data_IF_822882932760
#
_entry.id   IF_822882932760
#
_cell.length_a   1.000
_cell.length_b   1.000
_cell.length_c   1.000
_cell.angle_alpha   90.00
_cell.angle_beta   90.00
_cell.angle_gamma   90.00
#
_symmetry.space_group_name_H-M   'P 1'
#
loop_
_entity.id
_entity.type
_entity.pdbx_description
1 polymer ?
#
# COMPACT_ATOMS: atom_id res chain seq x y z
N UNK A 1 -10.11 47.55 -16.25
CA UNK A 1 -11.24 48.23 -15.08
C UNK A 1 -11.80 46.83 -14.33
N UNK A 2 -12.44 45.80 -14.77
CA UNK A 2 -12.57 44.61 -13.94
C UNK A 2 -12.21 44.08 -13.01
N UNK A 3 -10.50 43.73 -12.97
CA UNK A 3 -9.84 43.24 -11.59
C UNK A 3 -9.78 44.35 -10.50
N UNK A 4 -9.67 45.42 -10.92
CA UNK A 4 -9.73 46.61 -10.08
C UNK A 4 -11.12 46.57 -9.20
N UNK A 5 -11.82 46.70 -9.91
CA UNK A 5 -13.42 46.76 -9.67
C UNK A 5 -13.50 45.22 -8.03
N UNK A 6 -13.06 43.95 -9.17
CA UNK A 6 -13.43 42.56 -8.11
C UNK A 6 -12.71 42.89 -6.75
N UNK A 7 -10.97 43.47 -6.65
CA UNK A 7 -10.47 43.59 -5.29
C UNK A 7 -10.99 44.81 -4.77
N UNK A 8 -11.93 45.43 -5.44
CA UNK A 8 -12.26 46.55 -3.72
C UNK A 8 -13.87 45.81 -3.41
N UNK A 9 -14.32 45.08 -4.40
CA UNK A 9 -15.18 44.26 -3.44
C UNK A 9 -15.38 43.39 -3.13
N UNK A 10 -13.67 42.48 -3.14
CA UNK A 10 -13.02 41.34 -2.12
C UNK A 10 -12.89 42.23 -0.98
N UNK A 11 -12.25 43.64 -1.06
CA UNK A 11 -11.97 43.90 0.80
C UNK A 11 -12.95 44.93 1.10
N UNK A 12 -13.61 45.16 0.35
CA UNK A 12 -15.14 45.80 0.45
C UNK A 12 -15.82 44.93 1.76
N UNK A 13 -16.17 43.77 0.96
CA UNK A 13 -17.45 42.79 2.09
C UNK A 13 -16.62 42.40 3.06
N UNK A 14 -15.11 42.54 3.41
CA UNK A 14 -14.40 42.65 4.99
C UNK A 14 -14.16 40.97 5.05
N UNK A 15 -15.42 40.62 6.52
CA UNK A 15 -15.34 39.43 7.21
C UNK A 15 -15.77 38.27 6.71
N UNK A 16 -16.68 38.37 5.76
CA UNK A 16 -17.63 37.76 5.04
C UNK A 16 -16.49 37.12 4.05
N UNK A 17 -15.65 37.36 3.49
CA UNK A 17 -14.69 37.10 2.63
C UNK A 17 -13.17 36.47 3.25
N UNK A 18 -12.84 37.13 4.33
CA UNK A 18 -12.00 36.59 5.04
C UNK A 18 -12.49 35.08 5.29
N UNK A 19 -13.07 35.30 6.12
CA UNK A 19 -13.96 33.77 6.46
C UNK A 19 -13.70 32.95 5.28
N UNK A 20 -14.81 33.02 4.38
CA UNK A 20 -14.70 32.10 3.16
C UNK A 20 -13.37 31.88 2.77
N UNK A 21 -12.87 32.54 2.12
CA UNK A 21 -11.00 32.32 1.86
C UNK A 21 -10.58 31.62 2.82
N UNK A 22 -10.82 32.00 4.27
CA UNK A 22 -9.81 30.89 5.56
C UNK A 22 -10.00 29.57 5.13
N UNK A 23 -11.70 29.45 5.42
CA UNK A 23 -12.43 27.93 5.01
C UNK A 23 -11.98 27.19 4.16
N UNK A 24 -11.92 28.16 3.00
CA UNK A 24 -11.42 26.84 1.61
C UNK A 24 -10.25 26.70 1.72
N UNK A 25 -9.07 28.01 2.04
CA UNK A 25 -7.61 27.26 2.00
C UNK A 25 -7.15 26.33 3.16
N UNK A 26 -8.11 26.39 4.17
CA UNK A 26 -7.98 25.39 5.09
C UNK A 26 -8.34 24.45 5.00
N UNK A 27 -9.39 23.95 3.90
CA UNK A 27 -9.85 22.72 3.40
C UNK A 27 -9.18 21.98 2.42
N UNK A 28 -8.37 23.47 1.38
CA UNK A 28 -7.23 22.37 0.47
C UNK A 28 -6.33 22.29 1.55
N UNK A 29 -5.30 22.84 2.32
CA UNK A 29 -4.72 22.28 3.38
C UNK A 29 -4.72 21.62 3.84
N UNK A 30 -5.77 20.47 4.74
CA UNK A 30 -6.14 19.14 5.19
C UNK A 30 -6.25 18.27 4.25
N UNK A 31 -6.55 19.11 2.85
CA UNK A 31 -6.94 17.93 1.63
C UNK A 31 -5.38 17.45 1.47
N UNK A 32 -4.26 18.37 1.02
CA UNK A 32 -2.88 18.14 0.56
C UNK A 32 -2.36 17.62 1.73
N UNK A 33 -2.74 18.10 3.07
CA UNK A 33 -1.72 17.16 4.30
C UNK A 33 -1.70 15.53 4.39
N UNK A 34 -3.55 15.16 4.43
CA UNK A 34 -4.13 14.21 4.52
C UNK A 34 -3.48 13.17 2.99
N UNK A 35 -3.31 13.64 1.75
CA UNK A 35 -2.60 13.04 0.61
C UNK A 35 -1.17 13.10 0.52
N UNK A 36 -0.32 13.56 1.44
CA UNK A 36 1.06 14.10 1.42
C UNK A 36 1.24 12.60 2.64
N UNK A 37 0.79 12.77 3.88
CA UNK A 37 0.62 11.52 4.34
C UNK A 37 0.19 10.09 4.35
N UNK A 38 -0.84 9.96 3.14
CA UNK A 38 -1.03 8.63 2.85
C UNK A 38 0.17 8.03 1.75
N UNK A 39 0.74 8.84 0.92
CA UNK A 39 1.79 8.96 0.09
C UNK A 39 2.75 8.20 1.03
N UNK A 40 3.36 9.18 1.95
CA UNK A 40 4.32 8.63 3.29
C UNK A 40 4.15 7.18 3.19
N UNK A 41 3.03 7.14 4.07
CA UNK A 41 2.65 5.74 4.42
C UNK A 41 2.57 4.81 3.19
N UNK A 42 2.30 4.62 2.14
CA UNK A 42 2.50 3.97 1.30
C UNK A 42 3.99 3.43 0.87
N UNK A 43 4.86 4.77 0.48
CA UNK A 43 5.78 4.97 0.34
C UNK A 43 6.81 4.07 0.93
N UNK A 44 6.59 4.10 2.48
CA UNK A 44 7.13 2.96 3.62
C UNK A 44 6.66 1.97 3.60
N UNK A 45 5.18 1.86 3.76
CA UNK A 45 4.78 -0.03 3.29
C UNK A 45 5.30 -0.62 2.48
N UNK A 46 5.92 0.12 0.84
CA UNK A 46 6.73 -0.02 0.07
C UNK A 46 8.20 -0.54 0.28
N UNK A 47 8.78 0.14 1.28
CA UNK A 47 10.15 -0.08 1.42
C UNK A 47 10.12 -1.10 2.05
N UNK A 48 9.14 -1.09 3.42
CA UNK A 48 9.53 -2.47 4.39
C UNK A 48 9.10 -3.70 3.66
N UNK A 49 8.03 -3.89 2.83
CA UNK A 49 7.66 -4.61 1.61
C UNK A 49 8.79 -5.40 0.75
N UNK A 50 9.78 -4.58 0.58
CA UNK A 50 10.90 -4.75 0.06
C UNK A 50 11.82 -5.02 1.12
N UNK A 51 11.88 -4.89 1.89
CA UNK A 51 12.88 -5.34 2.60
C UNK A 51 13.06 -6.51 3.85
N UNK A 52 11.21 -6.83 3.39
CA UNK A 52 10.90 -7.75 4.76
C UNK A 52 10.70 -9.35 3.68
N UNK A 53 9.38 -8.92 2.49
CA UNK A 53 9.03 -9.87 1.45
C UNK A 53 9.87 -10.25 0.50
N UNK A 54 10.21 -9.22 -0.59
CA UNK A 54 10.37 -9.61 -1.43
C UNK A 54 11.83 -9.33 -1.78
N UNK A 55 12.61 -8.33 -0.91
CA UNK A 55 13.88 -8.03 -1.28
C UNK A 55 14.40 -8.28 -2.61
N UNK A 56 14.91 -8.46 -3.48
CA UNK A 56 15.46 -8.60 -4.54
C UNK A 56 14.84 -8.92 -5.98
N UNK A 57 13.86 -9.32 -5.44
CA UNK A 57 12.44 -10.35 -6.38
C UNK A 57 11.86 -10.86 -6.09
N UNK A 58 10.73 -11.55 -5.78
CA UNK A 58 9.95 -12.73 -5.31
C UNK A 58 9.14 -13.32 -7.10
N UNK A 59 9.44 -15.02 -7.02
CA UNK A 59 8.66 -15.18 -8.12
C UNK A 59 7.24 -15.90 -7.75
N UNK A 60 5.97 -16.23 -8.13
CA UNK A 60 5.20 -16.63 -7.96
C UNK A 60 4.31 -17.55 -8.70
N UNK A 61 4.02 -18.91 -8.41
CA UNK A 61 3.35 -19.25 -9.49
C UNK A 61 2.12 -18.53 -10.43
N UNK A 62 1.70 -18.64 -11.85
CA UNK A 62 1.14 -18.66 -12.36
C UNK A 62 -0.49 -18.56 -11.65
N UNK A 63 -0.52 -19.40 -11.02
CA UNK A 63 -2.04 -19.98 -10.28
C UNK A 63 -2.33 -19.38 -9.70
N UNK A 64 -1.13 -18.35 -8.58
CA UNK A 64 -1.63 -17.95 -7.46
C UNK A 64 -1.81 -16.15 -7.34
N UNK A 65 -3.12 -15.91 -7.02
CA UNK A 65 -3.63 -14.31 -7.15
C UNK A 65 -3.69 -14.39 -5.85
N UNK A 66 -3.15 -13.19 -5.73
CA UNK A 66 -2.89 -12.28 -4.68
C UNK A 66 -4.15 -11.64 -3.92
N UNK A 67 -5.23 -11.43 -4.94
CA UNK A 67 -6.31 -11.25 -3.91
C UNK A 67 -7.50 -12.15 -4.17
N UNK A 68 -7.16 -13.56 -4.50
CA UNK A 68 -7.69 -14.34 -3.85
C UNK A 68 -7.08 -15.26 -2.49
N UNK A 69 -7.38 -15.16 -1.45
CA UNK A 69 -6.65 -15.79 -0.71
C UNK A 69 -6.55 -17.16 -0.73
N UNK A 70 -7.68 -18.19 -1.32
CA UNK A 70 -7.81 -19.61 -1.58
C UNK A 70 -6.36 -19.97 -2.65
N UNK A 71 -6.02 -19.16 -3.06
CA UNK A 71 -5.12 -19.40 -4.21
C UNK A 71 -4.06 -20.54 -3.91
N UNK A 72 -3.42 -20.20 -2.46
CA UNK A 72 -2.30 -20.62 -2.29
C UNK A 72 -2.50 -22.10 -2.15
N UNK A 73 -3.48 -22.83 -1.84
CA UNK A 73 -3.22 -24.46 -1.94
C UNK A 73 -3.46 -24.51 -3.70
N UNK A 74 -4.02 -24.27 -4.31
CA UNK A 74 -4.01 -24.43 -5.71
C UNK A 74 -2.34 -23.82 -6.60
N UNK A 75 -1.78 -23.26 -5.88
CA UNK A 75 -0.51 -22.65 -6.57
C UNK A 75 0.51 -23.23 -6.05
N UNK A 76 0.58 -24.38 -5.59
CA UNK A 76 1.90 -25.25 -4.74
C UNK A 76 2.13 -26.05 -6.42
N UNK A 77 3.78 -25.99 -6.55
CA UNK A 77 4.56 -26.55 -7.46
C UNK A 77 5.05 -26.85 -7.50
N UNK A 78 5.72 -27.76 -8.31
CA UNK A 78 7.53 -28.12 -8.25
C UNK A 78 8.28 -26.95 -8.53
N UNK A 79 9.30 -26.59 -7.90
CA UNK A 79 10.39 -25.32 -8.72
C UNK A 79 11.23 -25.37 -10.25
N UNK A 80 10.25 -24.30 -10.91
CA UNK A 80 10.44 -24.86 -12.48
C UNK A 80 12.03 -24.93 -12.20
N UNK A 81 12.26 -25.27 -13.89
CA UNK A 81 13.92 -26.20 -14.08
C UNK A 81 15.02 -24.55 -14.39
N UNK A 82 13.83 -23.92 -14.56
CA UNK A 82 14.31 -22.44 -14.91
C UNK A 82 14.97 -21.86 -13.86
N UNK A 83 14.24 -22.03 -12.73
CA UNK A 83 14.21 -21.18 -11.38
C UNK A 83 15.55 -21.93 -10.52
N UNK A 84 15.40 -23.66 -10.74
CA UNK A 84 15.86 -24.36 -9.75
C UNK A 84 17.56 -24.17 -10.11
N UNK A 85 17.89 -23.55 -11.16
CA UNK A 85 19.27 -23.00 -11.23
C UNK A 85 19.80 -22.00 -10.24
N UNK A 86 18.79 -21.28 -10.00
CA UNK A 86 19.44 -19.94 -9.19
C UNK A 86 19.37 -20.38 -7.37
N UNK A 87 18.58 -21.51 -7.07
CA UNK A 87 18.08 -21.86 -6.21
C UNK A 87 19.40 -22.78 -6.02
N UNK A 88 20.00 -23.76 -6.37
CA UNK A 88 21.34 -24.74 -6.50
C UNK A 88 22.70 -23.72 -6.35
N UNK A 89 22.46 -22.43 -6.72
CA UNK A 89 23.59 -21.32 -6.51
C UNK A 89 23.38 -20.66 -5.51
N UNK A 90 22.25 -20.70 -4.70
CA UNK A 90 21.66 -19.47 -3.27
C UNK A 90 21.79 -18.30 -3.63
N UNK A 91 21.18 -18.43 -4.81
CA UNK A 91 20.56 -16.63 -4.94
C UNK A 91 19.19 -16.52 -4.86
N UNK A 92 18.78 -18.05 -4.80
CA UNK A 92 17.38 -17.92 -4.30
C UNK A 92 16.89 -19.40 -3.65
N UNK A 93 15.54 -18.98 -2.72
CA UNK A 93 14.81 -19.70 -1.72
C UNK A 93 14.14 -20.37 -1.69
N UNK A 94 13.01 -21.38 -2.07
CA UNK A 94 12.15 -22.01 -2.29
C UNK A 94 11.10 -21.05 -0.81
N UNK A 95 9.85 -20.93 -0.79
CA UNK A 95 9.22 -21.01 0.36
C UNK A 95 7.60 -21.35 0.24
N UNK A 96 7.28 -22.36 0.74
CA UNK A 96 6.23 -22.93 0.80
C UNK A 96 5.19 -22.15 1.34
N UNK A 97 4.12 -21.97 0.95
CA UNK A 97 3.24 -21.43 1.32
C UNK A 97 1.56 -21.96 1.76
N UNK A 98 1.05 -21.85 3.26
CA UNK A 98 -0.07 -22.71 3.44
C UNK A 98 -0.52 -21.89 4.65
N UNK A 99 -2.10 -21.97 4.19
CA UNK A 99 -2.49 -21.43 5.35
C UNK A 99 -3.07 -22.53 6.78
N UNK A 100 -3.35 -22.01 7.69
CA UNK A 100 -3.24 -22.49 8.64
C UNK A 100 -4.13 -21.76 9.55
N UNK A 101 -4.63 -22.31 10.51
CA UNK A 101 -5.61 -21.57 11.45
C UNK A 101 -4.35 -22.07 13.01
N UNK A 102 -4.51 -20.53 13.57
CA UNK A 102 -3.73 -21.01 14.46
C UNK A 102 -4.49 -20.52 15.93
N UNK A 103 -4.75 -21.02 17.46
CA UNK A 103 -5.53 -21.27 18.36
C UNK A 103 -4.99 -20.54 19.72
N UNK A 104 -4.61 -18.98 19.48
CA UNK A 104 -4.30 -18.14 20.50
C UNK A 104 -5.52 -18.00 21.48
N UNK A 105 -5.02 -18.41 23.06
CA UNK A 105 -6.15 -18.40 23.79
C UNK A 105 -7.42 -19.00 23.36
N UNK A 106 -6.71 -20.28 22.63
CA UNK A 106 -8.67 -20.81 22.86
C UNK A 106 -9.31 -20.34 21.93
N UNK A 107 -9.03 -19.12 20.75
CA UNK A 107 -9.56 -18.86 19.37
C UNK A 107 -9.17 -19.29 18.29
N UNK A 108 -9.86 -19.53 17.50
CA UNK A 108 -9.77 -20.46 16.34
C UNK A 108 -9.50 -18.77 15.15
N UNK A 109 -7.93 -18.60 14.75
CA UNK A 109 -7.48 -17.08 14.00
C UNK A 109 -7.06 -17.83 12.63
N UNK A 110 -6.98 -17.50 11.50
CA UNK A 110 -6.85 -17.67 9.90
C UNK A 110 -5.08 -17.33 10.12
N UNK A 111 -3.98 -18.15 9.63
CA UNK A 111 -2.45 -17.31 9.85
C UNK A 111 -2.71 -18.40 8.33
N UNK A 112 -0.92 -17.17 7.69
CA UNK A 112 -0.45 -17.75 7.00
C UNK A 112 0.89 -18.25 7.18
N UNK A 113 1.26 -19.73 6.82
CA UNK A 113 2.40 -20.70 7.77
C UNK A 113 3.22 -20.36 6.11
N UNK A 114 4.66 -19.47 6.40
CA UNK A 114 5.69 -19.26 5.29
C UNK A 114 7.29 -20.49 6.04
N UNK A 115 7.49 -21.65 5.18
CA UNK A 115 8.64 -22.08 5.67
C UNK A 115 9.57 -22.95 4.72
#
# INVERSE_FOLDING_TARGET
MLFKIAIKNLLGARLRTILNVFVTSFSFFIILLMSGMYDGMLQHAKNVTIDTEIAGGAYWNPNYDPLDPMSFEDAHSIIPNEIKSLVDQQKAFPVLVSQVSIYPGGRIMPAILKG
#
